data_IF_034561968189
#
_entry.id   IF_034561968189
#
_cell.length_a   1.000
_cell.length_b   1.000
_cell.length_c   1.000
_cell.angle_alpha   90.00
_cell.angle_beta   90.00
_cell.angle_gamma   90.00
#
_symmetry.space_group_name_H-M   'P 1'
#
loop_
_entity.id
_entity.type
_entity.pdbx_description
1 polymer ?
#
# COMPACT_ATOMS: atom_id res chain seq x y z
N UNK A 1 -13.57 -27.89 -17.17
CA UNK A 1 -14.15 -27.12 -17.81
C UNK A 1 -15.11 -26.11 -16.86
N UNK A 2 -14.82 -24.78 -16.70
CA UNK A 2 -15.22 -23.70 -15.96
C UNK A 2 -16.90 -23.08 -16.76
N UNK A 3 -18.11 -23.40 -16.18
CA UNK A 3 -18.62 -22.99 -17.20
C UNK A 3 -18.43 -21.16 -17.24
N UNK A 4 -18.59 -20.52 -18.91
CA UNK A 4 -18.23 -18.93 -19.18
C UNK A 4 -19.49 -18.06 -18.82
N UNK A 5 -20.54 -17.78 -17.54
CA UNK A 5 -21.28 -17.41 -17.25
C UNK A 5 -21.35 -16.40 -16.44
N UNK A 6 -20.16 -16.38 -16.17
CA UNK A 6 -19.54 -15.14 -15.15
C UNK A 6 -19.43 -13.97 -15.79
N UNK A 7 -19.50 -13.75 -17.24
CA UNK A 7 -18.53 -13.02 -18.14
C UNK A 7 -19.26 -11.51 -17.86
N UNK A 8 -20.64 -11.69 -17.88
CA UNK A 8 -21.32 -10.09 -18.16
C UNK A 8 -21.46 -10.07 -16.78
N UNK A 9 -21.65 -10.62 -15.26
CA UNK A 9 -21.75 -10.00 -14.10
C UNK A 9 -20.60 -9.25 -13.65
N UNK A 10 -19.25 -9.87 -14.07
CA UNK A 10 -18.00 -9.27 -13.98
C UNK A 10 -17.86 -8.17 -14.84
N UNK A 11 -18.18 -7.62 -15.80
CA UNK A 11 -17.98 -6.95 -16.55
C UNK A 11 -18.51 -5.66 -15.98
N UNK A 12 -19.67 -5.95 -15.53
CA UNK A 12 -20.50 -4.97 -15.05
C UNK A 12 -19.70 -4.29 -13.49
N UNK A 13 -19.04 -5.58 -12.62
CA UNK A 13 -18.75 -5.04 -11.42
C UNK A 13 -17.10 -4.20 -11.74
N UNK A 14 -16.21 -4.47 -12.85
CA UNK A 14 -15.36 -4.10 -13.44
C UNK A 14 -15.81 -2.79 -14.01
N UNK A 15 -16.47 -2.17 -14.91
CA UNK A 15 -17.44 -0.86 -15.20
C UNK A 15 -17.34 -0.30 -14.26
N UNK A 16 -18.27 -0.71 -13.03
CA UNK A 16 -18.75 -0.15 -11.79
C UNK A 16 -17.71 0.37 -10.80
N UNK A 17 -16.89 -0.43 -10.60
CA UNK A 17 -15.15 0.11 -10.12
C UNK A 17 -14.31 0.49 -10.69
N UNK A 18 -13.67 0.75 -12.07
CA UNK A 18 -13.26 2.01 -12.53
C UNK A 18 -14.31 3.75 -12.75
N UNK A 19 -15.61 3.22 -13.10
CA UNK A 19 -16.75 4.14 -12.98
C UNK A 19 -16.69 4.79 -11.55
N UNK A 20 -16.90 4.03 -10.48
CA UNK A 20 -16.70 4.60 -8.97
C UNK A 20 -15.58 5.38 -8.84
N UNK A 21 -14.12 5.23 -9.02
CA UNK A 21 -12.61 5.30 -9.18
C UNK A 21 -13.08 6.47 -9.82
N UNK A 22 -13.06 6.45 -11.03
CA UNK A 22 -13.16 8.07 -11.67
C UNK A 22 -13.73 9.26 -11.23
N UNK A 23 -14.95 8.41 -10.71
CA UNK A 23 -15.79 9.31 -9.65
C UNK A 23 -15.15 9.94 -8.03
N UNK A 24 -14.46 9.12 -7.52
CA UNK A 24 -13.77 9.23 -6.54
C UNK A 24 -12.31 10.57 -6.92
N UNK A 25 -11.73 9.89 -7.73
CA UNK A 25 -11.01 10.91 -8.33
C UNK A 25 -11.30 11.82 -8.48
N UNK A 26 -12.25 12.24 -9.45
CA UNK A 26 -12.92 13.47 -9.73
C UNK A 26 -13.13 14.12 -8.60
N UNK A 27 -13.99 13.97 -7.25
CA UNK A 27 -14.33 14.31 -6.47
C UNK A 27 -13.31 14.59 -5.56
N UNK A 28 -12.03 13.75 -5.31
CA UNK A 28 -10.65 14.23 -4.91
C UNK A 28 -10.29 15.28 -5.46
N UNK A 29 -10.15 15.37 -6.65
CA UNK A 29 -9.48 16.46 -7.65
C UNK A 29 -10.47 17.50 -7.52
N UNK A 30 -11.72 17.86 -7.13
CA UNK A 30 -12.38 18.89 -7.04
C UNK A 30 -12.50 19.16 -5.68
N UNK A 31 -11.98 18.62 -4.58
CA UNK A 31 -11.98 19.15 -3.05
C UNK A 31 -10.18 19.80 -2.77
N UNK A 32 -10.37 21.37 -2.66
CA UNK A 32 -9.11 21.61 -2.32
C UNK A 32 -8.50 20.82 -1.00
N UNK A 33 -6.98 20.20 -1.10
CA UNK A 33 -6.63 19.48 -0.06
C UNK A 33 -6.91 20.32 0.91
N UNK A 34 -7.44 19.68 2.10
CA UNK A 34 -7.22 19.71 3.53
C UNK A 34 -5.89 19.66 3.92
N UNK A 35 -5.69 20.88 4.37
CA UNK A 35 -3.92 20.58 4.92
C UNK A 35 -3.75 19.50 5.82
N UNK A 36 -2.51 18.97 5.29
CA UNK A 36 -1.74 17.83 6.32
C UNK A 36 -1.65 18.89 7.63
N UNK A 37 -2.26 18.27 8.35
CA UNK A 37 -2.20 19.02 9.67
C UNK A 37 -0.53 18.12 10.40
N UNK A 38 0.37 19.59 10.57
CA UNK A 38 1.69 19.42 11.45
C UNK A 38 1.14 18.82 12.49
N UNK A 39 1.03 17.11 12.59
CA UNK A 39 0.79 16.43 13.48
C UNK A 39 2.10 15.93 14.72
N UNK A 40 2.58 17.04 15.60
CA UNK A 40 3.16 16.23 16.28
C UNK A 40 2.93 15.64 17.43
N UNK A 41 3.55 14.15 17.40
CA UNK A 41 2.99 13.67 18.50
C UNK A 41 3.74 13.75 19.76
N UNK A 42 2.84 13.99 20.46
CA UNK A 42 3.62 14.54 22.41
C UNK A 42 4.37 13.35 22.62
N UNK A 43 5.45 13.89 22.51
CA UNK A 43 6.50 12.76 22.89
C UNK A 43 6.92 12.75 24.09
N UNK A 44 6.07 12.75 25.02
CA UNK A 44 6.64 12.89 26.79
C UNK A 44 6.49 11.58 27.32
N UNK A 45 6.50 10.46 26.53
CA UNK A 45 6.61 9.13 27.02
C UNK A 45 8.28 8.66 26.68
N UNK A 46 8.74 9.34 25.52
CA UNK A 46 10.36 9.67 24.99
C UNK A 46 11.34 9.90 26.64
N UNK A 47 12.78 9.26 26.68
CA UNK A 47 13.24 9.95 27.31
C UNK A 47 13.85 10.97 26.47
N UNK A 48 13.81 12.06 26.76
CA UNK A 48 14.35 13.72 26.53
C UNK A 48 15.47 13.39 26.85
N UNK A 49 16.32 14.29 26.18
CA UNK A 49 17.38 14.89 25.92
C UNK A 49 18.20 15.05 27.42
N UNK A 50 17.43 15.55 28.45
CA UNK A 50 17.29 15.79 29.91
C UNK A 50 17.43 14.37 30.83
N UNK A 51 16.97 13.53 30.06
CA UNK A 51 16.91 11.83 30.70
C UNK A 51 17.89 10.87 30.21
N UNK A 52 18.66 11.24 29.37
CA UNK A 52 19.51 10.66 28.78
C UNK A 52 21.19 11.24 28.96
N UNK A 53 21.34 12.25 29.45
CA UNK A 53 22.65 12.84 29.89
C UNK A 53 22.91 13.87 29.15
N UNK A 54 23.85 15.07 29.55
CA UNK A 54 24.22 16.32 28.81
C UNK A 54 25.18 16.38 27.60
N UNK A 55 25.14 15.11 26.69
CA UNK A 55 26.05 14.89 25.11
C UNK A 55 25.15 14.59 24.58
N UNK A 56 23.46 14.09 24.62
CA UNK A 56 23.19 13.72 23.59
C UNK A 56 21.96 14.61 23.00
N UNK A 57 22.62 14.91 21.47
CA UNK A 57 21.92 15.80 20.72
C UNK A 57 20.95 14.99 19.95
N UNK A 58 19.78 15.29 19.66
CA UNK A 58 18.41 14.59 19.28
C UNK A 58 18.57 14.67 17.63
N UNK A 59 18.98 13.86 16.68
CA UNK A 59 19.12 14.04 15.30
C UNK A 59 17.82 14.68 14.49
N UNK A 60 18.40 15.50 14.26
CA UNK A 60 16.70 16.12 13.10
C UNK A 60 16.27 15.41 12.16
N UNK A 61 14.76 14.99 12.90
CA UNK A 61 13.60 14.46 12.34
C UNK A 61 13.47 14.56 11.04
N UNK A 62 14.39 13.62 9.91
CA UNK A 62 13.75 14.18 8.22
C UNK A 62 12.23 13.61 8.02
N UNK A 63 11.46 14.93 8.28
CA UNK A 63 10.49 15.25 7.53
C UNK A 63 10.21 15.48 6.29
N UNK A 64 9.69 14.62 5.49
CA UNK A 64 9.15 14.87 4.25
C UNK A 64 8.45 16.15 4.00
N UNK A 65 9.25 16.57 3.31
CA UNK A 65 8.46 18.27 2.85
C UNK A 65 6.89 18.34 1.90
N UNK A 66 5.43 18.79 2.40
CA UNK A 66 4.27 18.20 2.08
C UNK A 66 4.33 18.85 0.50
N UNK A 67 4.42 17.67 -0.51
CA UNK A 67 4.57 17.65 -1.64
C UNK A 67 3.17 18.45 -2.71
N UNK A 68 3.44 19.45 -3.76
CA UNK A 68 2.30 19.50 -4.41
C UNK A 68 1.28 18.40 -4.97
N UNK A 69 -0.23 19.54 -4.59
CA UNK A 69 -1.27 18.54 -5.11
C UNK A 69 -1.23 17.32 -6.10
N UNK A 70 -0.58 18.30 -7.26
CA UNK A 70 -0.51 17.26 -8.77
C UNK A 70 0.20 16.08 -8.25
N UNK A 71 1.46 15.89 -7.19
CA UNK A 71 2.20 14.64 -6.86
C UNK A 71 1.37 13.60 -6.47
N UNK A 72 0.17 14.06 -5.64
CA UNK A 72 -0.35 12.84 -4.78
C UNK A 72 -1.59 12.75 -5.49
N UNK A 73 -1.69 13.67 -6.62
CA UNK A 73 -2.64 13.27 -7.50
C UNK A 73 -2.27 11.91 -8.65
N UNK A 74 -1.13 12.04 -9.38
CA UNK A 74 -0.43 11.39 -10.19
C UNK A 74 -0.11 10.18 -9.42
N UNK A 75 -0.09 10.01 -7.79
CA UNK A 75 0.22 8.73 -7.08
C UNK A 75 -1.44 7.84 -7.18
N UNK A 76 -2.22 8.86 -6.66
CA UNK A 76 -3.62 8.13 -6.97
C UNK A 76 -3.82 7.23 -7.74
N UNK A 77 -3.61 8.02 -9.32
CA UNK A 77 -4.10 7.72 -10.58
C UNK A 77 -3.32 6.02 -10.76
N UNK A 78 -1.62 6.54 -11.00
CA UNK A 78 -0.70 5.50 -10.70
C UNK A 78 -1.53 3.86 -9.92
N UNK A 79 -1.63 4.43 -8.51
CA UNK A 79 -2.38 3.07 -7.98
C UNK A 79 -3.87 2.56 -8.61
N UNK A 80 -4.48 3.79 -8.75
CA UNK A 80 -5.83 3.19 -9.48
C UNK A 80 -5.72 2.05 -11.17
N UNK A 81 -5.05 2.96 -11.68
CA UNK A 81 -4.71 2.19 -13.22
C UNK A 81 -3.89 0.95 -13.10
N UNK A 82 -2.94 1.01 -12.06
CA UNK A 82 -1.96 0.01 -11.71
C UNK A 82 -3.45 -1.66 -11.35
N UNK A 83 -3.83 -1.17 -10.05
CA UNK A 83 -5.26 -2.44 -9.81
C UNK A 83 -6.43 -2.36 -10.61
N UNK A 84 -6.57 -1.01 -11.39
CA UNK A 84 -7.20 -1.89 -12.44
C UNK A 84 -6.77 -2.42 -13.84
N UNK A 85 -5.58 -2.57 -14.33
CA UNK A 85 -5.02 -3.22 -15.42
C UNK A 85 -4.55 -4.87 -14.20
N UNK A 86 -4.39 -5.05 -13.00
CA UNK A 86 -4.21 -6.65 -12.15
C UNK A 86 -5.70 -7.23 -12.56
N UNK A 87 -6.52 -5.86 -12.01
CA UNK A 87 -8.03 -6.32 -11.77
C UNK A 87 -8.34 -7.01 -13.52
N UNK A 88 -7.99 -6.58 -14.26
CA UNK A 88 -8.21 -6.99 -15.47
C UNK A 88 -7.82 -8.12 -15.96
N UNK A 89 -6.23 -8.10 -15.93
CA UNK A 89 -5.65 -9.12 -16.31
C UNK A 89 -6.03 -10.29 -15.23
N UNK A 90 -6.08 -10.63 -14.32
CA UNK A 90 -6.93 -11.63 -13.50
C UNK A 90 -7.71 -12.17 -14.07
N UNK A 91 -8.78 -11.32 -14.68
CA UNK A 91 -10.41 -11.83 -15.09
C UNK A 91 -10.05 -12.25 -16.71
N UNK A 92 -8.93 -11.98 -17.58
CA UNK A 92 -8.96 -11.95 -18.74
C UNK A 92 -7.96 -13.82 -19.19
N UNK A 93 -7.32 -14.20 -17.87
CA UNK A 93 -6.24 -14.77 -17.44
C UNK A 93 -5.70 -14.53 -17.31
N UNK A 94 -4.55 -14.79 -15.73
CA UNK A 94 -3.17 -14.34 -15.19
C UNK A 94 -2.28 -14.65 -16.70
N UNK A 95 -1.85 -13.49 -16.99
CA UNK A 95 -0.38 -13.27 -17.92
C UNK A 95 1.00 -13.13 -16.76
N UNK A 96 1.41 -13.64 -16.58
CA UNK A 96 2.51 -13.38 -16.00
C UNK A 96 3.31 -12.55 -15.94
N UNK A 97 3.64 -12.40 -17.24
CA UNK A 97 4.31 -11.13 -17.85
C UNK A 97 4.22 -9.87 -17.68
N UNK A 98 2.26 -9.75 -17.54
CA UNK A 98 2.06 -8.36 -17.67
C UNK A 98 1.85 -8.27 -15.41
N UNK A 99 1.49 -9.14 -15.24
CA UNK A 99 1.88 -8.72 -13.68
C UNK A 99 2.88 -8.59 -12.92
N UNK A 100 4.09 -9.47 -13.85
CA UNK A 100 5.62 -8.87 -13.16
C UNK A 100 5.78 -7.46 -13.63
N UNK A 101 5.62 -7.49 -14.89
CA UNK A 101 5.43 -5.92 -15.78
C UNK A 101 4.92 -4.89 -14.58
N UNK A 102 3.63 -4.95 -14.51
CA UNK A 102 3.21 -3.69 -13.53
C UNK A 102 3.57 -3.49 -12.49
N UNK A 103 4.34 -4.82 -11.42
CA UNK A 103 4.64 -4.99 -10.83
C UNK A 103 5.98 -4.55 -10.05
N UNK A 104 6.80 -4.47 -11.39
CA UNK A 104 8.45 -3.70 -11.30
C UNK A 104 7.97 -2.24 -11.42
N UNK A 105 7.05 -1.87 -12.47
CA UNK A 105 6.88 -0.40 -12.86
C UNK A 105 6.18 -0.15 -11.22
N UNK A 106 5.72 -0.38 -10.85
CA UNK A 106 5.40 -0.19 -9.52
C UNK A 106 6.30 0.11 -8.01
N UNK A 107 7.44 -1.13 -8.23
CA UNK A 107 8.36 -0.79 -7.48
C UNK A 107 9.13 0.08 -8.00
N UNK A 108 9.72 0.17 -9.10
CA UNK A 108 10.53 1.79 -9.56
C UNK A 108 10.10 2.65 -8.88
N UNK A 109 8.40 3.10 -9.06
CA UNK A 109 7.95 4.31 -8.85
C UNK A 109 7.35 4.42 -7.69
N UNK A 110 7.04 3.33 -6.96
CA UNK A 110 6.32 3.57 -5.12
C UNK A 110 7.49 3.19 -4.43
N UNK A 111 8.53 2.36 -4.69
CA UNK A 111 9.43 1.95 -3.71
C UNK A 111 10.74 2.94 -3.80
N UNK A 112 11.90 3.17 -5.67
CA UNK A 112 12.59 3.41 -5.33
C UNK A 112 12.73 5.41 -5.76
N UNK A 113 11.38 5.78 -6.36
CA UNK A 113 11.25 6.93 -6.68
C UNK A 113 10.25 7.53 -5.43
N UNK A 114 9.44 7.23 -4.97
CA UNK A 114 8.93 7.41 -3.59
C UNK A 114 8.80 7.12 -2.63
N UNK A 115 9.95 5.86 -2.44
CA UNK A 115 10.82 5.71 -1.01
C UNK A 115 10.22 5.51 0.14
N UNK A 116 8.57 4.38 -0.24
CA UNK A 116 7.67 4.14 0.15
C UNK A 116 6.39 5.14 1.28
N UNK A 117 7.08 6.34 0.86
CA UNK A 117 5.83 7.39 1.90
C UNK A 117 4.54 7.83 1.84
N UNK A 118 3.81 7.52 1.07
CA UNK A 118 2.61 6.97 0.93
C UNK A 118 2.17 5.65 0.59
N UNK A 119 1.98 4.50 1.31
CA UNK A 119 1.92 3.13 1.06
C UNK A 119 0.59 2.71 2.27
N UNK A 120 -0.34 1.83 1.45
CA UNK A 120 -2.06 1.32 2.36
C UNK A 120 -1.53 0.72 3.72
N UNK A 121 0.06 0.30 3.82
CA UNK A 121 0.31 -0.34 5.06
C UNK A 121 0.69 0.56 6.03
N UNK A 122 1.00 1.94 5.70
CA UNK A 122 1.40 3.15 6.75
C UNK A 122 -0.04 3.81 7.08
N UNK A 123 -0.80 3.74 5.71
CA UNK A 123 -1.93 4.63 5.68
C UNK A 123 -3.41 3.97 6.63
N UNK A 124 -3.34 2.67 7.52
CA UNK A 124 -4.04 2.04 8.55
C UNK A 124 -3.20 2.15 9.82
N UNK A 125 -1.74 2.50 9.95
CA UNK A 125 -1.24 3.29 11.16
C UNK A 125 -2.10 5.23 11.14
N UNK A 126 -1.94 5.48 10.42
CA UNK A 126 -2.75 6.64 10.70
C UNK A 126 -3.79 7.27 10.90
N UNK A 127 -4.77 6.14 10.20
CA UNK A 127 -5.83 5.92 10.65
C UNK A 127 -6.34 5.41 12.05
N UNK A 128 -5.57 4.32 12.02
CA UNK A 128 -5.73 3.81 13.43
C UNK A 128 -5.53 4.46 14.81
N UNK A 129 -4.56 5.27 14.48
CA UNK A 129 -4.15 6.70 15.20
C UNK A 129 -5.41 7.53 15.07
N UNK A 130 -5.34 7.69 14.63
CA UNK A 130 -7.21 8.91 14.68
C UNK A 130 -8.34 8.25 14.90
N UNK A 131 -8.68 7.62 14.81
CA UNK A 131 -9.62 6.64 15.51
C UNK A 131 -9.38 6.65 17.25
N UNK A 132 -8.24 6.56 17.58
CA UNK A 132 -7.69 6.27 19.23
C UNK A 132 -7.94 7.92 19.63
N UNK A 133 -7.33 9.17 19.00
CA UNK A 133 -7.25 10.28 19.19
C UNK A 133 -8.14 10.96 18.27
N UNK A 134 -9.80 11.90 18.50
CA UNK A 134 -10.11 12.06 17.43
C UNK A 134 -9.91 13.54 17.24
N UNK A 135 -8.52 14.25 17.65
CA UNK A 135 -8.13 15.26 17.44
C UNK A 135 -7.08 15.72 16.21
N UNK A 136 -6.58 14.30 15.76
CA UNK A 136 -6.30 13.61 14.65
C UNK A 136 -7.07 13.78 13.00
N UNK A 137 -6.43 15.09 12.71
CA UNK A 137 -7.33 14.59 11.21
C UNK A 137 -6.35 13.97 10.20
N UNK A 138 -6.92 13.50 9.91
CA UNK A 138 -6.17 12.19 8.71
C UNK A 138 -6.50 13.25 7.27
N UNK A 139 -5.13 13.26 6.70
CA UNK A 139 -5.60 13.96 5.16
C UNK A 139 -6.06 13.26 4.32
N UNK A 140 -7.14 13.36 3.33
CA UNK A 140 -8.62 12.86 2.64
C UNK A 140 -7.15 11.78 1.75
N UNK A 141 -6.13 12.23 0.92
CA UNK A 141 -4.97 11.48 0.74
C UNK A 141 -4.67 10.35 1.07
N UNK A 142 -4.44 10.20 2.85
CA UNK A 142 -4.09 8.77 3.42
C UNK A 142 -5.15 7.83 3.50
N UNK A 143 -6.75 8.59 3.67
CA UNK A 143 -7.68 7.88 3.76
C UNK A 143 -8.17 7.09 2.28
N UNK A 144 -7.85 7.87 1.12
CA UNK A 144 -7.90 6.93 -0.13
C UNK A 144 -7.10 6.29 -0.57
N UNK A 145 -6.06 6.57 0.13
CA UNK A 145 -4.79 5.41 0.03
C UNK A 145 -5.03 4.27 0.96
N UNK A 146 -5.82 4.21 1.84
CA UNK A 146 -6.61 3.20 2.98
C UNK A 146 -7.30 2.51 1.93
N UNK A 147 -8.65 3.12 1.35
CA UNK A 147 -9.88 2.61 1.18
C UNK A 147 -9.97 2.06 0.07
N UNK A 148 -9.33 2.58 -1.05
CA UNK A 148 -8.94 1.85 -2.58
C UNK A 148 -8.00 0.38 -2.79
N UNK A 149 -7.58 0.25 -1.97
CA UNK A 149 -7.02 -1.17 -1.72
C UNK A 149 -7.62 -1.85 -1.39
N UNK A 150 -8.66 -1.73 -0.04
CA UNK A 150 -9.24 -2.05 0.54
C UNK A 150 -10.85 -2.58 -0.17
N UNK A 151 -11.72 -1.55 -0.79
CA UNK A 151 -12.56 -1.89 -2.11
C UNK A 151 -11.85 -2.90 -2.93
N UNK A 152 -10.85 -2.43 -3.09
CA UNK A 152 -10.73 -3.17 -4.62
C UNK A 152 -10.55 -5.29 -4.04
N UNK A 153 -9.99 -5.02 -3.06
CA UNK A 153 -9.68 -6.30 -2.17
C UNK A 153 -10.96 -7.31 -2.00
N UNK A 154 -12.21 -6.38 -1.61
CA UNK A 154 -13.19 -7.18 -1.40
C UNK A 154 -13.13 -7.57 -2.66
N UNK A 155 -13.41 -6.57 -3.66
CA UNK A 155 -14.59 -6.97 -4.85
C UNK A 155 -13.59 -7.69 -5.80
N UNK A 156 -11.80 -7.79 -5.79
CA UNK A 156 -11.43 -8.38 -7.10
C UNK A 156 -10.54 -9.68 -6.16
N UNK A 157 -10.31 -9.44 -4.98
CA UNK A 157 -9.59 -10.19 -4.15
C UNK A 157 -8.00 -9.75 -4.50
N UNK A 158 -6.61 -10.22 -4.15
CA UNK A 158 -5.66 -9.61 -3.94
C UNK A 158 -5.20 -8.92 -5.03
N UNK A 159 -5.68 -8.19 -5.49
CA UNK A 159 -4.99 -6.99 -7.04
C UNK A 159 -3.59 -6.44 -6.51
N UNK A 160 -3.84 -5.81 -5.08
CA UNK A 160 -2.82 -4.90 -4.73
C UNK A 160 -1.48 -5.60 -4.59
N UNK A 161 -1.75 -6.36 -3.49
CA UNK A 161 -0.62 -7.70 -2.85
C UNK A 161 0.00 -8.47 -4.17
N UNK A 162 -0.90 -8.64 -5.01
CA UNK A 162 -0.34 -9.61 -6.16
C UNK A 162 -0.16 -9.01 -7.31
N UNK A 163 0.09 -7.34 -7.36
CA UNK A 163 0.93 -6.98 -8.41
C UNK A 163 0.97 -5.43 -8.53
N UNK A 164 0.99 -4.70 -7.25
CA UNK A 164 1.58 -2.98 -7.17
C UNK A 164 1.66 -3.07 -5.94
N UNK A 165 2.05 -3.43 -5.08
CA UNK A 165 2.64 -3.66 -3.92
C UNK A 165 4.12 -4.13 -4.36
N UNK A 166 5.25 -3.09 -3.51
CA UNK A 166 6.52 -3.37 -3.87
C UNK A 166 6.80 -4.75 -2.98
N UNK A 167 6.35 -4.69 -2.00
CA UNK A 167 6.59 -5.75 -0.64
C UNK A 167 6.42 -7.58 -1.83
N UNK A 168 5.02 -7.34 -2.57
CA UNK A 168 4.68 -8.61 -3.14
C UNK A 168 5.51 -8.17 -4.56
N UNK A 169 6.22 -7.55 -5.01
CA UNK A 169 7.08 -7.77 -6.46
C UNK A 169 8.66 -8.36 -5.48
N UNK A 170 8.92 -8.15 -4.53
CA UNK A 170 10.09 -8.89 -3.65
C UNK A 170 9.70 -10.28 -3.39
N UNK A 171 8.33 -10.90 -3.37
CA UNK A 171 8.03 -11.91 -3.21
C UNK A 171 8.01 -12.43 -4.63
N UNK A 172 7.21 -12.28 -5.60
CA UNK A 172 7.47 -12.54 -6.98
C UNK A 172 8.05 -12.92 -7.24
N UNK A 173 9.37 -12.02 -6.98
CA UNK A 173 10.81 -12.15 -7.94
C UNK A 173 11.62 -13.83 -7.14
N UNK A 174 11.44 -13.68 -5.59
CA UNK A 174 12.18 -14.71 -4.96
C UNK A 174 11.49 -16.24 -5.39
N UNK A 175 10.24 -15.90 -5.55
CA UNK A 175 9.75 -17.15 -6.54
C UNK A 175 9.62 -17.54 -8.11
N UNK A 176 10.34 -16.61 -8.55
CA UNK A 176 10.94 -17.08 -9.91
C UNK A 176 12.03 -18.10 -10.09
N UNK A 177 12.69 -18.17 -8.99
CA UNK A 177 13.95 -19.18 -8.70
C UNK A 177 13.73 -19.93 -7.69
N UNK A 178 12.91 -20.90 -7.26
CA UNK A 178 12.42 -21.18 -6.13
C UNK A 178 13.70 -22.37 -5.64
N UNK A 179 14.25 -21.71 -4.52
CA UNK A 179 15.76 -22.98 -4.31
C UNK A 179 14.85 -23.64 -3.72
N UNK A 180 15.09 -25.08 -3.78
CA UNK A 180 14.20 -26.26 -2.51
C UNK A 180 15.39 -26.42 -1.78
N UNK A 181 14.95 -25.82 -0.25
CA UNK A 181 15.42 -25.64 0.86
C UNK A 181 16.41 -27.14 1.27
N UNK A 182 17.40 -27.58 1.87
CA UNK A 182 17.97 -28.92 2.41
C UNK A 182 17.07 -29.10 3.70
N UNK A 183 16.30 -30.36 3.98
CA UNK A 183 15.77 -31.28 4.96
C UNK A 183 15.81 -30.49 6.36
N UNK A 184 17.60 -30.38 6.20
CA UNK A 184 17.48 -30.25 7.63
C UNK A 184 17.27 -28.63 8.00
N UNK A 185 17.70 -27.52 7.01
CA UNK A 185 17.30 -26.48 7.14
C UNK A 185 15.78 -26.15 7.05
N UNK A 186 14.93 -26.48 6.82
CA UNK A 186 13.78 -26.33 6.23
C UNK A 186 12.84 -27.14 8.06
N UNK A 187 13.41 -28.08 8.64
CA UNK A 187 13.34 -28.51 9.91
C UNK A 187 13.61 -27.58 11.09
N UNK A 188 14.78 -26.83 10.93
CA UNK A 188 15.16 -25.78 11.95
C UNK A 188 14.71 -24.52 11.57
N UNK A 189 14.07 -24.21 10.83
CA UNK A 189 13.56 -23.11 10.41
C UNK A 189 11.85 -23.06 10.32
N UNK A 190 11.33 -24.91 10.24
CA UNK A 190 10.32 -24.75 10.55
C UNK A 190 9.97 -24.58 12.19
N UNK A 191 11.30 -25.01 12.83
CA UNK A 191 10.78 -24.77 14.39
C UNK A 191 10.90 -22.93 15.31
N UNK A 192 11.89 -22.65 14.23
CA UNK A 192 12.34 -21.03 14.68
C UNK A 192 10.81 -20.28 14.67
N UNK A 193 9.52 -20.44 14.07
CA UNK A 193 8.26 -20.16 14.47
C UNK A 193 7.54 -20.26 15.60
N UNK A 194 8.01 -21.29 16.46
CA UNK A 194 7.31 -22.37 17.55
C UNK A 194 8.50 -21.57 18.65
N UNK A 195 9.34 -21.15 18.20
CA UNK A 195 10.88 -20.36 19.85
C UNK A 195 10.10 -19.26 19.64
N UNK A 196 10.30 -18.27 18.45
CA UNK A 196 9.19 -16.82 18.26
C UNK A 196 8.30 -16.60 18.77
N UNK A 197 7.44 -17.62 18.97
CA UNK A 197 5.78 -17.73 19.91
C UNK A 197 6.12 -18.13 21.05
N UNK A 198 7.00 -18.67 21.57
CA UNK A 198 7.18 -19.47 23.24
C UNK A 198 8.10 -18.01 23.56
#
# INVERSE_FOLDING_TARGET
MIPPRRSAWCWKHLRLFVACVALLLVGVAARPAIAQSDYERPVTTAPQADDIGDGYEVPAVQRTLPRSLAWYALDLTLLVTGMSVIAWVARRGRRRNVVTGVTLASLAYFGFFRQGCVCPIGATQNVAAALADSTLAVPLVVLAFFLLPLIAALLFGRVFCGGVCPLGAIQDVVLLRPRQLPRSVDRYGGLFRYVYLI
#
